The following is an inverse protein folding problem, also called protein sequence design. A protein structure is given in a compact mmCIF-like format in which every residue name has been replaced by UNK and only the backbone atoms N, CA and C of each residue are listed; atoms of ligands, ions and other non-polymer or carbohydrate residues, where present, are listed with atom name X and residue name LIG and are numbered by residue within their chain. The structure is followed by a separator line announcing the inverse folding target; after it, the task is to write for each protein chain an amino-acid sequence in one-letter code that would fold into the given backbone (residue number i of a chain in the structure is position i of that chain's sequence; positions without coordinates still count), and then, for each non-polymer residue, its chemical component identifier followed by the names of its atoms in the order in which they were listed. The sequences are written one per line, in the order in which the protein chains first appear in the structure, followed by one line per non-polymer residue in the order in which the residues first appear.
data_IF_914493496207
#
_entry.id   IF_914493496207
#
_cell.length_a   1.000
_cell.length_b   1.000
_cell.length_c   1.000
_cell.angle_alpha   90.00
_cell.angle_beta   90.00
_cell.angle_gamma   90.00
#
_symmetry.space_group_name_H-M   'P 1'
#
loop_
_entity.id
_entity.type
_entity.pdbx_description
1 polymer ?
#
# COMPACT_ATOMS: atom_id res chain seq x y z
N UNK A 1 15.92 22.88 4.14
CA UNK A 1 15.72 24.18 3.98
C UNK A 1 16.91 25.18 4.73
N UNK A 2 17.17 24.65 6.04
CA UNK A 2 18.29 25.46 6.79
C UNK A 2 19.54 24.26 6.48
N UNK A 3 19.87 23.49 5.99
CA UNK A 3 20.86 22.34 6.01
C UNK A 3 21.56 21.93 7.53
N UNK A 4 20.90 22.97 8.76
CA UNK A 4 21.53 22.40 10.22
C UNK A 4 20.94 21.34 10.49
N UNK A 5 21.83 20.37 11.43
CA UNK A 5 21.66 19.43 11.95
C UNK A 5 21.80 19.49 13.66
N UNK A 6 22.55 20.46 13.72
CA UNK A 6 23.39 20.77 15.31
C UNK A 6 22.27 20.55 16.15
N UNK A 7 22.73 19.74 17.96
CA UNK A 7 21.75 19.59 18.78
C UNK A 7 21.64 20.61 19.33
N UNK A 8 22.78 21.90 19.00
CA UNK A 8 22.62 22.83 19.97
C UNK A 8 21.47 23.95 19.67
N UNK A 9 21.47 24.07 18.02
CA UNK A 9 20.44 24.53 17.54
C UNK A 9 18.64 24.56 18.24
N UNK A 10 18.68 23.22 18.52
CA UNK A 10 17.33 22.16 19.54
C UNK A 10 17.54 22.70 20.64
N UNK A 11 18.68 23.05 21.23
CA UNK A 11 19.07 23.25 22.87
C UNK A 11 18.90 24.81 23.47
N UNK A 12 19.58 25.32 21.95
CA UNK A 12 18.94 27.20 22.25
C UNK A 12 17.67 27.45 21.72
N UNK A 13 17.36 26.70 20.62
CA UNK A 13 15.23 27.10 20.94
C UNK A 13 15.09 26.45 21.84
N UNK A 14 15.04 25.40 22.34
CA UNK A 14 14.35 24.42 23.77
C UNK A 14 14.13 25.72 24.92
N UNK A 15 16.21 26.59 25.18
CA UNK A 15 16.19 27.52 26.25
C UNK A 15 15.35 28.54 25.87
N UNK A 16 14.93 28.84 24.55
CA UNK A 16 14.30 30.18 24.20
C UNK A 16 12.92 29.75 24.39
N UNK A 17 12.17 29.25 24.10
CA UNK A 17 10.94 28.62 24.59
C UNK A 17 10.65 28.40 26.18
N UNK A 18 11.41 28.45 26.44
CA UNK A 18 11.18 28.34 28.21
C UNK A 18 11.31 29.70 29.08
N UNK A 19 12.23 30.54 27.91
CA UNK A 19 12.53 31.73 28.67
C UNK A 19 10.98 32.55 27.89
N UNK A 20 10.60 32.44 27.15
CA UNK A 20 9.31 32.60 26.68
C UNK A 20 8.07 32.15 27.55
N UNK A 21 8.49 31.50 28.04
CA UNK A 21 7.19 30.55 28.51
C UNK A 21 7.18 31.12 30.15
N UNK A 22 7.98 31.61 30.80
CA UNK A 22 8.46 32.55 31.86
C UNK A 22 8.01 33.45 31.94
N UNK A 23 7.91 34.49 30.39
CA UNK A 23 7.30 35.69 30.56
C UNK A 23 5.83 36.32 30.55
N UNK A 24 5.20 36.26 31.49
CA UNK A 24 4.10 37.03 31.80
C UNK A 24 3.12 37.85 30.94
N UNK A 25 4.05 38.70 30.08
CA UNK A 25 3.76 39.48 28.95
C UNK A 25 3.61 38.74 27.78
N UNK A 26 4.27 37.71 27.18
CA UNK A 26 3.80 36.84 26.39
C UNK A 26 2.90 35.71 26.59
N UNK A 27 2.51 35.69 27.65
CA UNK A 27 1.25 34.72 28.02
C UNK A 27 0.09 36.20 28.00
N UNK A 28 -0.34 37.24 28.29
CA UNK A 28 -0.90 37.68 27.51
C UNK A 28 -1.44 38.07 26.56
N UNK A 29 -0.06 38.31 25.83
CA UNK A 29 -0.27 38.61 24.06
C UNK A 29 -1.17 37.29 23.62
N UNK A 30 -0.61 35.97 23.97
CA UNK A 30 -1.30 35.04 23.01
C UNK A 30 -2.77 34.80 23.63
N UNK A 31 -3.06 35.48 24.86
CA UNK A 31 -4.44 35.36 25.72
C UNK A 31 -5.31 36.48 24.45
N UNK A 32 -4.63 37.04 24.31
CA UNK A 32 -5.51 38.44 23.78
C UNK A 32 -5.94 37.89 22.07
N UNK A 33 -5.11 36.65 21.54
CA UNK A 33 -5.43 36.19 20.11
C UNK A 33 -6.37 35.39 20.36
N UNK A 34 -7.58 36.21 18.73
CA UNK A 34 -9.16 35.60 18.35
C UNK A 34 -8.86 33.97 18.00
N UNK A 35 -10.01 33.13 18.88
CA UNK A 35 -10.27 31.62 18.47
C UNK A 35 -10.13 31.64 17.16
N UNK A 36 -10.58 32.33 16.35
CA UNK A 36 -10.86 32.03 14.71
C UNK A 36 -9.31 31.87 14.03
N UNK A 37 -8.47 32.67 14.95
CA UNK A 37 -6.98 32.56 14.37
C UNK A 37 -6.29 31.27 14.56
N UNK A 38 -6.80 31.02 15.90
CA UNK A 38 -5.86 29.84 16.63
C UNK A 38 -6.62 28.47 15.80
N UNK A 39 -7.52 28.28 15.95
CA UNK A 39 -8.53 27.49 14.59
C UNK A 39 -7.73 27.37 13.75
N UNK A 40 -7.28 28.45 12.84
CA UNK A 40 -6.89 28.12 11.43
C UNK A 40 -5.05 27.57 11.62
N UNK A 41 -5.05 28.29 12.73
CA UNK A 41 -3.62 27.72 12.99
C UNK A 41 -3.44 26.53 13.22
N UNK A 42 -4.78 25.79 13.89
CA UNK A 42 -4.55 24.47 14.63
C UNK A 42 -4.92 23.89 13.10
N UNK A 43 -6.30 24.00 12.08
CA UNK A 43 -6.54 23.62 10.84
C UNK A 43 -5.02 22.93 10.09
N UNK A 44 -3.74 24.08 9.83
CA UNK A 44 -2.83 24.20 9.24
C UNK A 44 -1.83 22.69 9.59
N UNK A 45 -1.77 22.83 11.48
CA UNK A 45 -0.86 22.14 12.17
C UNK A 45 -0.89 20.80 12.10
N UNK A 46 -2.22 20.49 12.24
CA UNK A 46 -3.11 19.13 12.31
C UNK A 46 -3.38 18.55 11.13
N UNK A 47 -4.05 19.21 9.72
CA UNK A 47 -3.76 18.85 8.23
C UNK A 47 -2.27 18.29 8.19
N UNK A 48 -1.30 19.00 8.09
CA UNK A 48 0.32 19.33 8.01
C UNK A 48 0.85 17.53 8.29
N UNK A 49 0.78 17.52 9.58
CA UNK A 49 0.80 15.79 10.23
C UNK A 49 -0.10 15.11 9.74
N UNK A 50 -1.12 15.28 9.21
CA UNK A 50 -2.50 14.40 9.03
C UNK A 50 -1.77 13.68 7.57
N UNK A 51 -0.99 15.18 6.41
CA UNK A 51 -0.44 14.84 5.42
C UNK A 51 0.79 13.81 5.09
N UNK A 52 1.63 14.76 6.43
CA UNK A 52 3.05 13.73 6.55
C UNK A 52 2.94 11.87 7.29
N UNK A 53 1.53 12.09 7.79
CA UNK A 53 1.33 10.46 7.85
C UNK A 53 0.83 9.55 7.04
N UNK A 54 0.11 10.28 6.06
CA UNK A 54 -0.56 9.75 4.65
C UNK A 54 0.47 9.43 3.26
N UNK A 55 2.06 10.72 3.78
CA UNK A 55 2.82 10.18 2.67
C UNK A 55 3.77 9.15 3.42
N UNK A 56 3.75 9.10 4.80
CA UNK A 56 4.28 7.41 5.21
C UNK A 56 4.07 5.91 4.92
N UNK A 57 2.41 6.64 4.75
CA UNK A 57 2.00 5.39 5.08
C UNK A 57 1.80 4.68 3.00
N UNK A 58 2.07 5.97 2.52
CA UNK A 58 2.13 5.45 0.77
C UNK A 58 3.91 4.57 0.68
N UNK A 59 4.84 4.70 1.46
CA UNK A 59 5.75 3.97 1.13
C UNK A 59 5.62 2.25 1.60
N UNK A 60 4.76 2.40 2.16
CA UNK A 60 4.10 0.94 2.21
C UNK A 60 4.00 -0.22 1.07
N UNK A 61 4.33 -1.42 0.88
CA UNK A 61 3.68 -2.11 -0.10
C UNK A 61 2.01 -2.88 0.32
N UNK A 62 1.40 -2.49 -0.55
CA UNK A 62 -0.12 -2.61 -0.41
C UNK A 62 -0.45 -4.51 -1.39
N UNK A 63 0.35 -4.35 -1.93
CA UNK A 63 0.34 -5.57 -2.99
C UNK A 63 0.32 -7.24 -2.77
N UNK A 64 -0.47 -7.83 -2.96
CA UNK A 64 -0.52 -9.12 -2.34
C UNK A 64 -0.52 -9.77 -1.01
N UNK A 65 -0.92 -8.71 0.16
CA UNK A 65 -0.40 -8.82 1.76
C UNK A 65 -1.67 -7.80 2.06
N UNK A 66 -1.52 -8.05 3.59
CA UNK A 66 -2.80 -7.90 4.33
C UNK A 66 -2.30 -6.26 4.89
N UNK A 67 -1.13 -5.84 4.45
CA UNK A 67 -1.05 -4.16 4.73
C UNK A 67 -2.08 -3.49 4.53
N UNK A 68 -2.48 -3.37 3.82
CA UNK A 68 -4.09 -2.45 3.69
C UNK A 68 -5.17 -2.64 4.55
N UNK A 69 -5.99 -3.88 4.94
CA UNK A 69 -6.55 -4.43 5.86
C UNK A 69 -6.26 -3.80 7.04
N UNK A 70 -4.90 -4.46 7.62
CA UNK A 70 -3.71 -3.74 8.50
C UNK A 70 -4.11 -2.10 8.76
N UNK A 71 -4.04 -1.17 8.18
CA UNK A 71 -4.09 0.05 8.10
C UNK A 71 -5.53 0.65 8.29
N UNK A 72 -6.31 0.11 7.12
CA UNK A 72 -8.15 0.19 7.26
C UNK A 72 -8.37 0.59 8.59
N UNK A 73 -8.18 -1.08 9.57
CA UNK A 73 -8.35 -1.30 10.46
C UNK A 73 -8.40 -0.24 11.68
N UNK A 74 -7.14 -0.50 11.61
CA UNK A 74 -5.98 0.47 12.72
C UNK A 74 -6.86 1.81 13.02
N UNK A 75 -7.11 2.41 10.94
CA UNK A 75 -7.66 3.54 11.52
C UNK A 75 -9.28 3.58 11.96
N UNK A 76 -9.67 2.70 11.70
CA UNK A 76 -10.83 2.53 12.03
C UNK A 76 -11.15 2.89 13.60
N UNK A 77 -10.27 1.38 14.28
CA UNK A 77 -10.26 1.92 15.69
C UNK A 77 -9.65 3.25 16.40
N UNK A 78 -9.39 3.85 15.54
CA UNK A 78 -8.80 5.60 16.08
C UNK A 78 -10.06 6.29 15.91
N UNK A 79 -10.73 5.85 14.69
CA UNK A 79 -12.04 7.06 15.23
C UNK A 79 -13.12 6.13 15.62
N UNK A 80 -13.66 5.18 16.03
CA UNK A 80 -14.33 5.07 17.01
C UNK A 80 -14.45 5.61 18.29
N UNK A 81 -13.55 6.13 19.46
CA UNK A 81 -14.25 7.17 20.19
C UNK A 81 -14.43 8.01 20.11
N UNK A 82 -14.02 8.99 19.03
CA UNK A 82 -14.61 9.60 18.04
C UNK A 82 -16.13 10.06 17.32
N UNK A 83 -16.55 8.88 16.78
CA UNK A 83 -17.50 8.61 16.12
C UNK A 83 -18.67 8.18 17.53
N UNK A 84 -18.25 7.42 18.10
CA UNK A 84 -19.20 7.00 19.51
C UNK A 84 -18.28 7.31 20.64
N UNK A 85 -18.52 8.14 21.13
CA UNK A 85 -17.55 8.34 22.76
C UNK A 85 -17.80 7.38 23.53
N UNK A 86 -19.31 6.66 23.64
CA UNK A 86 -19.27 5.68 24.80
C UNK A 86 -19.25 4.10 24.65
N UNK A 87 -18.62 3.94 23.25
CA UNK A 87 -18.48 2.38 22.63
C UNK A 87 -17.89 1.21 23.73
N UNK A 88 -16.65 1.96 24.83
CA UNK A 88 -16.04 1.53 25.79
C UNK A 88 -16.41 1.67 27.45
N UNK A 89 -17.45 2.40 27.41
CA UNK A 89 -17.96 2.66 29.18
C UNK A 89 -18.13 1.18 29.91
N UNK A 90 -18.43 0.46 28.97
CA UNK A 90 -18.41 -1.27 29.90
C UNK A 90 -17.07 -1.91 30.17
N UNK A 91 -16.35 -1.30 29.80
CA UNK A 91 -14.94 -1.62 29.81
C UNK A 91 -14.14 -1.40 31.44
N UNK A 92 -12.90 -2.11 31.60
CA UNK A 92 -12.40 -1.56 32.97
C UNK A 92 -11.78 -0.35 32.54
N UNK A 93 -11.55 0.65 33.36
CA UNK A 93 -11.04 2.16 33.34
C UNK A 93 -9.62 1.80 32.70
N UNK A 94 -8.73 1.08 33.13
CA UNK A 94 -7.75 1.10 32.38
C UNK A 94 -7.25 0.47 30.63
N UNK A 95 -8.75 0.14 30.50
CA UNK A 95 -8.49 -0.15 29.12
C UNK A 95 -9.53 1.31 28.32
N UNK A 96 -10.27 1.87 29.04
CA UNK A 96 -10.61 3.25 28.64
C UNK A 96 -9.40 4.09 28.64
N UNK A 97 -8.78 4.14 29.50
CA UNK A 97 -7.54 5.70 29.53
C UNK A 97 -7.22 5.59 28.33
N UNK A 98 -6.25 4.48 27.68
CA UNK A 98 -5.76 3.76 26.18
C UNK A 98 -6.25 3.98 25.26
N UNK A 99 -7.61 3.34 25.93
CA UNK A 99 -8.45 3.42 24.17
C UNK A 99 -9.76 4.32 23.49
N UNK A 100 -10.09 5.05 24.60
CA UNK A 100 -10.45 6.74 24.02
C UNK A 100 -9.35 7.31 23.48
N UNK A 101 -8.13 7.37 23.11
CA UNK A 101 -7.38 7.81 22.52
C UNK A 101 -7.08 7.46 21.35
N UNK A 102 -8.20 8.18 20.19
CA UNK A 102 -7.99 7.76 18.86
C UNK A 102 -6.22 7.33 18.19
N UNK A 103 -5.45 7.88 18.72
CA UNK A 103 -4.06 8.08 18.27
C UNK A 103 -3.38 6.73 18.91
N UNK A 104 -3.87 6.61 19.91
CA UNK A 104 -3.32 5.33 21.12
C UNK A 104 -4.17 4.00 20.54
N UNK A 105 -5.13 3.82 20.33
CA UNK A 105 -6.07 3.37 19.80
C UNK A 105 -5.18 2.41 18.18
N UNK A 106 -5.28 3.35 17.68
CA UNK A 106 -4.93 3.22 16.46
C UNK A 106 -3.54 2.32 16.35
N UNK A 107 -2.60 2.96 17.14
CA UNK A 107 -0.96 2.57 16.97
C UNK A 107 -1.14 1.09 17.64
N UNK A 108 -2.04 0.85 18.76
CA UNK A 108 -2.12 -0.56 19.26
C UNK A 108 -2.12 -1.42 18.25
N UNK A 109 -3.35 -1.06 17.34
CA UNK A 109 -4.23 -2.01 16.74
C UNK A 109 -3.29 -2.24 15.58
N UNK A 110 -2.57 -1.14 14.82
CA UNK A 110 -1.61 -1.19 13.50
C UNK A 110 -0.35 -2.28 13.83
N UNK A 111 0.01 -2.10 15.49
CA UNK A 111 1.22 -2.66 15.37
C UNK A 111 0.46 -4.65 16.03
N UNK A 112 -0.34 -4.58 16.68
CA UNK A 112 -1.33 -5.93 17.04
C UNK A 112 -1.53 -6.51 16.06
N UNK A 113 -2.28 -5.75 14.71
CA UNK A 113 -2.66 -6.33 13.44
C UNK A 113 -1.19 -7.22 12.40
N UNK A 114 -0.29 -6.11 12.42
CA UNK A 114 1.12 -6.17 11.95
C UNK A 114 1.85 -7.61 12.26
N UNK A 115 1.74 -8.09 14.31
CA UNK A 115 1.92 -8.62 14.36
C UNK A 115 0.97 -9.85 13.93
N UNK A 116 0.21 -10.44 14.36
CA UNK A 116 -1.26 -11.05 13.54
C UNK A 116 -0.24 -11.87 12.52
N UNK A 117 -0.49 -10.90 11.40
CA UNK A 117 -1.06 -10.88 9.65
C UNK A 117 0.62 -11.26 9.28
N UNK A 118 1.32 -10.58 9.58
CA UNK A 118 3.07 -10.33 8.93
C UNK A 118 3.91 -11.26 9.97
N UNK A 119 3.58 -11.38 11.25
CA UNK A 119 4.67 -12.25 12.51
C UNK A 119 4.63 -13.64 12.57
N UNK A 120 2.97 -13.95 12.78
CA UNK A 120 2.69 -15.22 13.60
C UNK A 120 1.92 -15.47 11.84
N UNK A 121 3.25 -16.37 11.75
CA UNK A 121 2.90 -16.87 10.37
C UNK A 121 2.20 -18.76 10.57
N UNK A 122 1.05 -18.19 10.59
CA UNK A 122 0.18 -19.55 10.79
C UNK A 122 -0.72 -19.56 9.66
N UNK A 123 -0.84 -19.87 8.65
CA UNK A 123 -1.53 -19.99 7.88
C UNK A 123 -1.54 -18.67 6.65
N UNK A 124 -0.83 -18.20 6.34
CA UNK A 124 -1.12 -17.31 4.89
C UNK A 124 -1.49 -17.94 3.79
N UNK A 125 -2.44 -17.58 3.24
CA UNK A 125 -3.22 -18.14 1.96
C UNK A 125 -2.14 -16.88 0.99
N UNK A 126 -1.91 -18.19 -0.08
CA UNK A 126 -0.89 -17.94 -1.29
C UNK A 126 -1.66 -16.84 -2.05
N UNK A 127 -2.61 -16.57 -1.53
CA UNK A 127 -3.66 -15.59 -2.08
C UNK A 127 -3.71 -14.02 -1.41
N UNK A 128 -3.04 -13.48 -1.50
CA UNK A 128 -3.23 -11.95 -1.01
C UNK A 128 -4.75 -11.48 -1.07
N UNK A 129 -5.05 -10.23 -0.28
CA UNK A 129 -6.22 -9.96 0.58
C UNK A 129 -6.80 -9.66 -1.26
N UNK A 130 -8.43 -9.96 -1.27
CA UNK A 130 -8.89 -10.26 -2.67
C UNK A 130 -9.07 -9.08 -2.79
N UNK A 131 -9.13 -8.12 -2.12
CA UNK A 131 -8.96 -6.50 -2.50
C UNK A 131 -7.87 -6.17 -3.89
N UNK A 132 -6.69 -7.16 -3.55
CA UNK A 132 -5.48 -6.64 -4.46
C UNK A 132 -5.13 -7.98 -5.51
N UNK A 133 -5.92 -9.03 -5.47
CA UNK A 133 -5.83 -10.38 -6.18
C UNK A 133 -4.84 -10.11 -7.63
N UNK A 134 -5.01 -8.94 -8.45
CA UNK A 134 -4.90 -8.19 -9.89
C UNK A 134 -3.23 -8.57 -10.25
N UNK A 135 -2.09 -7.98 -9.95
CA UNK A 135 -1.32 -7.90 -10.47
C UNK A 135 0.05 -8.53 -10.66
N UNK A 136 -0.02 -9.50 -9.85
CA UNK A 136 0.85 -10.35 -10.19
C UNK A 136 0.94 -10.96 -11.53
N UNK A 137 2.33 -10.33 -12.68
CA UNK A 137 2.34 -11.00 -13.94
C UNK A 137 3.24 -11.77 -13.65
N UNK A 138 3.09 -13.56 -13.73
CA UNK A 138 4.19 -14.34 -14.14
C UNK A 138 4.18 -15.34 -15.12
N UNK A 139 5.37 -15.40 -15.81
CA UNK A 139 4.96 -15.91 -16.91
C UNK A 139 5.73 -17.60 -17.10
N UNK A 140 4.93 -18.77 -17.18
CA UNK A 140 5.30 -20.08 -16.99
C UNK A 140 6.81 -20.43 -17.48
N UNK A 141 7.71 -21.13 -16.43
CA UNK A 141 9.03 -21.55 -17.15
C UNK A 141 9.17 -22.15 -18.72
N UNK A 142 8.26 -23.00 -19.07
CA UNK A 142 7.62 -23.35 -20.19
C UNK A 142 7.33 -22.39 -21.12
N UNK A 143 6.84 -21.50 -21.12
CA UNK A 143 6.58 -20.32 -22.28
C UNK A 143 7.83 -19.51 -22.48
N UNK A 144 8.61 -19.17 -21.49
CA UNK A 144 10.22 -18.48 -21.77
C UNK A 144 11.01 -19.33 -22.41
N UNK A 145 11.12 -20.95 -21.86
CA UNK A 145 11.77 -21.78 -23.23
C UNK A 145 11.15 -22.13 -24.09
N UNK A 146 10.13 -21.40 -24.57
CA UNK A 146 9.66 -21.70 -25.88
C UNK A 146 10.46 -20.72 -26.58
N UNK A 147 10.81 -19.71 -26.57
CA UNK A 147 10.95 -17.94 -26.87
C UNK A 147 12.73 -18.27 -27.51
N UNK A 148 12.78 -17.94 -28.41
CA UNK A 148 13.77 -17.84 -29.30
C UNK A 148 14.72 -16.05 -29.14
N UNK A 149 16.42 -16.59 -29.01
CA UNK A 149 16.92 -15.58 -28.96
C UNK A 149 17.10 -14.40 -29.94
N UNK A 150 16.54 -13.48 -30.01
CA UNK A 150 15.92 -12.14 -30.80
C UNK A 150 14.55 -11.90 -30.72
N UNK A 151 13.65 -12.65 -29.92
CA UNK A 151 11.94 -12.29 -29.42
C UNK A 151 11.95 -11.11 -29.00
N UNK A 152 10.94 -10.60 -29.02
CA UNK A 152 10.80 -9.43 -28.38
C UNK A 152 9.41 -9.02 -28.11
N UNK A 153 8.75 -7.95 -27.77
CA UNK A 153 7.30 -7.44 -27.05
C UNK A 153 7.31 -6.36 -27.42
N UNK A 154 5.99 -5.99 -28.51
CA UNK A 154 6.03 -4.60 -29.34
C UNK A 154 4.49 -4.53 -29.23
N UNK A 155 4.14 -3.12 -29.18
CA UNK A 155 2.51 -2.91 -29.33
C UNK A 155 1.30 -3.93 -28.51
N UNK A 156 1.91 -4.71 -27.83
CA UNK A 156 0.60 -5.65 -27.23
C UNK A 156 0.85 -7.32 -27.58
N UNK A 157 1.95 -7.03 -28.37
CA UNK A 157 2.41 -8.51 -29.32
C UNK A 157 3.45 -9.22 -28.91
N UNK A 158 3.52 -10.66 -28.62
CA UNK A 158 4.91 -10.74 -28.94
C UNK A 158 5.34 -11.17 -30.24
N UNK A 159 6.36 -10.94 -30.68
CA UNK A 159 6.81 -10.84 -32.08
C UNK A 159 8.46 -11.77 -32.16
N UNK A 160 8.47 -12.63 -33.10
CA UNK A 160 9.60 -13.42 -33.39
C UNK A 160 11.25 -12.69 -33.54
N UNK A 161 11.94 -13.38 -34.18
CA UNK A 161 13.22 -13.01 -34.51
C UNK A 161 12.99 -12.27 -35.89
N UNK A 162 12.28 -13.26 -36.57
CA UNK A 162 12.19 -12.83 -38.09
C UNK A 162 10.91 -11.85 -38.41
N UNK A 163 10.51 -10.63 -37.59
CA UNK A 163 9.31 -9.98 -37.17
C UNK A 163 8.04 -10.29 -37.24
N UNK A 164 7.77 -11.76 -37.27
CA UNK A 164 6.11 -12.38 -37.21
C UNK A 164 5.60 -12.34 -35.72
N UNK A 165 4.59 -12.29 -35.57
CA UNK A 165 3.56 -12.47 -34.44
C UNK A 165 3.62 -14.19 -33.97
N UNK A 166 4.33 -13.94 -33.05
CA UNK A 166 3.82 -15.09 -32.49
C UNK A 166 2.46 -15.42 -31.60
N UNK A 167 1.63 -16.15 -31.72
CA UNK A 167 0.26 -16.00 -31.29
C UNK A 167 0.33 -16.60 -29.86
N UNK A 168 -0.65 -15.43 -29.22
CA UNK A 168 -0.50 -15.81 -27.88
C UNK A 168 -2.07 -16.65 -27.64
N UNK A 169 -1.27 -17.81 -27.20
CA UNK A 169 -3.03 -18.97 -27.05
C UNK A 169 -3.30 -19.16 -25.22
N UNK A 170 -4.59 -19.78 -25.26
CA UNK A 170 -4.98 -20.25 -24.09
C UNK A 170 -4.37 -21.91 -23.93
N UNK A 171 -4.61 -21.76 -22.54
CA UNK A 171 -3.99 -23.33 -22.09
C UNK A 171 -4.63 -24.24 -22.85
N UNK A 172 -6.11 -24.30 -23.06
CA UNK A 172 -6.35 -24.88 -23.95
C UNK A 172 -6.40 -25.84 -25.49
N UNK A 173 -5.91 -24.19 -25.91
CA UNK A 173 -5.49 -24.58 -27.60
C UNK A 173 -4.12 -24.55 -27.25
N UNK A 174 -3.41 -24.09 -26.58
CA UNK A 174 -2.04 -24.81 -26.63
C UNK A 174 -1.59 -25.95 -26.81
N UNK A 175 -2.37 -26.88 -25.67
CA UNK A 175 -2.72 -28.40 -25.78
C UNK A 175 -3.19 -29.01 -27.40
N UNK A 176 -3.53 -28.49 -27.53
CA UNK A 176 -4.36 -28.72 -28.95
C UNK A 176 -3.47 -28.74 -30.07
N UNK A 177 -2.75 -27.52 -30.00
CA UNK A 177 -1.63 -27.06 -30.97
C UNK A 177 -0.88 -28.08 -31.03
N UNK A 178 -0.33 -28.23 -29.60
CA UNK A 178 1.00 -29.12 -29.55
C UNK A 178 0.39 -30.48 -30.09
N UNK A 179 -0.52 -31.04 -29.77
CA UNK A 179 -0.93 -32.22 -30.07
C UNK A 179 -1.17 -32.21 -31.57
N UNK A 180 -1.59 -31.36 -32.71
CA UNK A 180 -1.53 -31.74 -34.20
C UNK A 180 -0.10 -31.22 -34.36
N UNK A 181 0.89 -30.93 -33.89
CA UNK A 181 2.85 -30.47 -34.16
C UNK A 181 2.82 -32.01 -34.21
N UNK A 182 2.21 -33.04 -33.07
CA UNK A 182 2.96 -33.78 -32.82
C UNK A 182 2.39 -34.94 -33.73
N UNK A 183 1.16 -35.09 -33.88
CA UNK A 183 0.44 -35.31 -34.73
C UNK A 183 0.93 -35.53 -36.43
N UNK A 184 1.84 -34.09 -36.84
CA UNK A 184 2.18 -34.11 -38.10
C UNK A 184 0.84 -33.43 -38.96
N UNK A 185 0.11 -32.55 -38.12
CA UNK A 185 -1.50 -31.98 -38.77
C UNK A 185 -0.86 -30.38 -39.09
N UNK A 186 0.22 -29.96 -37.86
CA UNK A 186 1.11 -28.85 -38.34
C UNK A 186 2.35 -28.45 -38.64
N UNK A 187 2.78 -28.13 -40.07
CA UNK A 187 4.40 -28.61 -40.19
C UNK A 187 4.50 -27.08 -40.43
N UNK A 188 4.07 -25.80 -40.77
CA UNK A 188 4.10 -24.20 -41.01
C UNK A 188 3.69 -23.73 -40.26
N UNK A 189 3.81 -22.28 -40.87
CA UNK A 189 2.39 -21.27 -40.04
C UNK A 189 1.23 -21.06 -40.15
N UNK A 190 1.13 -21.50 -41.78
CA UNK A 190 -0.38 -21.20 -42.37
C UNK A 190 -1.39 -22.35 -41.94
N UNK A 191 -0.47 -23.54 -41.46
CA UNK A 191 -1.53 -24.82 -41.14
C UNK A 191 -1.88 -24.12 -39.67
N UNK A 192 -0.81 -23.59 -38.65
CA UNK A 192 -0.84 -23.16 -37.32
C UNK A 192 -2.59 -21.72 -37.10
N UNK A 193 -2.21 -20.99 -37.85
CA UNK A 193 -2.93 -19.76 -38.30
C UNK A 193 -4.33 -20.33 -38.67
N UNK A 194 -4.81 -21.61 -39.93
CA UNK A 194 -5.73 -21.99 -39.86
C UNK A 194 -6.15 -23.17 -39.15
N UNK A 195 -5.74 -23.04 -37.91
CA UNK A 195 -6.33 -24.10 -36.73
C UNK A 195 -6.88 -22.88 -36.26
N UNK A 196 -5.85 -21.53 -35.64
CA UNK A 196 -6.11 -20.80 -34.80
C UNK A 196 -7.71 -20.44 -34.80
N UNK A 197 -7.64 -19.73 -36.19
CA UNK A 197 -9.00 -19.37 -36.95
C UNK A 197 -10.32 -19.98 -37.02
N UNK A 198 -10.30 -21.19 -37.31
CA UNK A 198 -11.44 -22.25 -36.66
C UNK A 198 -12.18 -22.48 -35.46
N UNK A 199 -11.34 -22.03 -35.08
CA UNK A 199 -11.60 -22.14 -33.23
C UNK A 199 -12.28 -20.51 -32.88
N UNK A 200 -11.93 -19.66 -33.55
CA UNK A 200 -12.72 -18.00 -33.17
C UNK A 200 -13.94 -17.96 -33.17
#
# INVERSE_FOLDING_TARGET
MTGIRSRWVVTAGGGILVLLGLLPVVGRIIAAVPYPVLGGAGVVLFGSVAASGIRTLQKVKYENNMNLIIVAISLAFGLLPVVQPTIYDQFPEWFQIIFHSGISSAAIMAVLLNIVFNKITAGNAEQGSVFVAGTARVVREDEVRSLREGDYYADGRLVDVDGEEVPVVSAEQHERVQEAIDSGEVTCREDLQALLERER
#
